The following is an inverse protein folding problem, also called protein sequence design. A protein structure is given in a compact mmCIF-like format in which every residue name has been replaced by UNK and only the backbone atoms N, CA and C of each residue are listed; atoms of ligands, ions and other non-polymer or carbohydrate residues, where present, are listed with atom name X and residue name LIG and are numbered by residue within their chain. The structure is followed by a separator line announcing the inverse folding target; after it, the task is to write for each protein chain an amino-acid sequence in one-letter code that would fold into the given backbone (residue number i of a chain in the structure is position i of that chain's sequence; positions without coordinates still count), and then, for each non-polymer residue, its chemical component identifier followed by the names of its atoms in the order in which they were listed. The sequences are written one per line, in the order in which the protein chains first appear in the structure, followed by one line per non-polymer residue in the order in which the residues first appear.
data_IF_748949196023
#
_entry.id   IF_748949196023
#
_cell.length_a   1.000
_cell.length_b   1.000
_cell.length_c   1.000
_cell.angle_alpha   90.00
_cell.angle_beta   90.00
_cell.angle_gamma   90.00
#
_symmetry.space_group_name_H-M   'P 1'
#
loop_
_entity.id
_entity.type
_entity.pdbx_description
1 polymer ?
#
# COMPACT_ATOMS: atom_id res chain seq x y z
N UNK A 1 -22.86 -3.25 6.54
CA UNK A 1 -22.28 -3.82 6.81
C UNK A 1 -22.21 -5.59 5.45
N UNK A 2 -21.14 -6.02 5.26
CA UNK A 2 -21.35 -7.55 4.53
C UNK A 2 -21.56 -8.42 5.27
N UNK A 3 -22.50 -9.00 5.12
CA UNK A 3 -23.05 -10.36 6.05
C UNK A 3 -22.04 -11.36 5.22
N UNK A 4 -21.96 -11.01 3.95
CA UNK A 4 -21.28 -13.05 3.73
C UNK A 4 -19.46 -12.46 3.85
N UNK A 5 -19.14 -11.37 4.21
CA UNK A 5 -17.76 -10.86 4.48
C UNK A 5 -17.42 -11.46 6.01
N UNK A 6 -18.52 -11.26 6.55
CA UNK A 6 -18.43 -11.73 8.10
C UNK A 6 -18.56 -12.87 8.44
N UNK A 7 -19.48 -13.74 7.92
CA UNK A 7 -19.31 -15.41 8.18
C UNK A 7 -18.03 -15.95 7.66
N UNK A 8 -17.05 -15.60 7.04
CA UNK A 8 -15.73 -16.10 6.62
C UNK A 8 -14.45 -14.91 7.21
N UNK A 9 -15.13 -14.35 8.54
CA UNK A 9 -14.02 -13.35 9.34
C UNK A 9 -13.34 -12.64 8.55
N UNK A 10 -13.57 -12.00 7.80
CA UNK A 10 -13.00 -10.96 6.52
C UNK A 10 -13.04 -9.82 7.73
N UNK A 11 -11.76 -8.58 7.60
CA UNK A 11 -12.27 -7.86 8.15
C UNK A 11 -13.17 -6.18 7.73
N UNK A 12 -13.53 -5.63 8.10
CA UNK A 12 -14.59 -4.92 7.69
C UNK A 12 -13.87 -3.91 6.72
N UNK A 13 -14.68 -3.37 5.78
CA UNK A 13 -13.76 -2.69 4.94
C UNK A 13 -13.97 -1.18 5.41
N UNK A 14 -12.65 -0.65 5.37
CA UNK A 14 -11.90 0.42 5.54
C UNK A 14 -12.02 1.92 4.43
N UNK A 15 -13.37 1.71 3.85
CA UNK A 15 -13.88 2.88 2.89
C UNK A 15 -14.62 3.46 3.62
N UNK A 16 -14.59 5.14 3.33
CA UNK A 16 -15.23 6.07 4.22
C UNK A 16 -16.16 6.68 3.07
N UNK A 17 -17.35 7.36 3.30
CA UNK A 17 -18.06 7.38 2.26
C UNK A 17 -17.72 9.30 2.58
N UNK A 18 -17.22 9.42 1.10
CA UNK A 18 -16.42 10.66 0.80
C UNK A 18 -17.43 12.16 0.17
N UNK A 19 -18.81 11.52 0.11
CA UNK A 19 -19.97 11.82 -0.85
C UNK A 19 -20.25 13.78 0.09
N UNK A 20 -20.15 13.71 1.31
CA UNK A 20 -20.54 15.11 2.02
C UNK A 20 -19.24 16.19 1.58
N UNK A 21 -18.13 15.75 1.53
CA UNK A 21 -16.46 16.44 1.25
C UNK A 21 -16.79 17.16 0.06
N UNK A 22 -17.37 15.80 -1.12
CA UNK A 22 -17.33 16.16 -2.60
C UNK A 22 -18.14 16.84 -2.85
N UNK A 23 -19.55 17.02 -2.62
CA UNK A 23 -20.68 17.59 -2.24
C UNK A 23 -20.69 18.93 -2.32
N UNK A 24 -19.77 19.38 -1.56
CA UNK A 24 -19.90 20.63 -0.54
C UNK A 24 -20.54 20.51 0.56
N UNK A 25 -21.14 19.68 1.08
CA UNK A 25 -22.17 19.15 2.25
C UNK A 25 -21.42 19.39 3.60
N UNK A 26 -20.19 19.12 3.31
CA UNK A 26 -18.81 19.29 4.34
C UNK A 26 -17.51 19.61 3.57
N UNK A 27 -16.79 20.57 4.40
CA UNK A 27 -15.24 20.98 3.96
C UNK A 27 -14.31 19.96 4.83
N UNK A 28 -14.61 19.19 5.38
CA UNK A 28 -13.69 18.20 6.33
C UNK A 28 -14.05 17.04 5.99
N UNK A 29 -12.36 16.33 5.32
CA UNK A 29 -12.70 14.54 4.99
C UNK A 29 -12.70 13.69 6.47
N UNK A 30 -13.46 12.90 6.22
CA UNK A 30 -13.96 11.77 7.59
C UNK A 30 -12.54 10.81 7.51
N UNK A 31 -11.68 10.96 6.57
CA UNK A 31 -10.16 10.18 5.95
C UNK A 31 -9.29 10.95 7.07
N UNK A 32 -8.77 9.86 8.27
CA UNK A 32 -7.31 11.16 8.83
C UNK A 32 -6.28 10.40 8.52
N UNK A 33 -6.59 9.24 8.06
CA UNK A 33 -5.22 8.08 7.79
C UNK A 33 -5.46 7.21 6.08
N UNK A 34 -4.72 6.91 6.01
CA UNK A 34 -5.01 5.97 4.44
C UNK A 34 -3.11 4.97 5.03
N UNK A 35 -3.53 3.58 5.27
CA UNK A 35 -2.80 2.79 4.50
C UNK A 35 -2.71 2.71 3.06
N UNK A 36 -1.46 2.41 2.73
CA UNK A 36 -1.25 2.47 1.08
C UNK A 36 -1.59 0.81 1.04
N UNK A 37 -0.17 0.62 1.20
CA UNK A 37 0.39 -0.97 1.31
C UNK A 37 1.31 -1.17 2.32
N UNK A 38 0.61 -2.59 3.28
CA UNK A 38 1.13 -3.10 4.48
C UNK A 38 1.29 -4.30 3.76
N UNK A 39 2.41 -4.94 4.23
CA UNK A 39 2.44 -6.47 3.91
C UNK A 39 4.19 -7.09 4.92
N UNK A 40 3.86 -7.90 5.10
CA UNK A 40 5.34 -9.13 5.95
C UNK A 40 5.94 -9.27 4.73
N UNK A 41 6.99 -9.43 4.30
CA UNK A 41 8.03 -9.69 3.40
C UNK A 41 9.21 -10.70 4.17
N UNK A 42 8.89 -12.14 4.20
CA UNK A 42 10.62 -12.44 4.50
C UNK A 42 10.68 -11.90 6.10
N UNK A 43 9.34 -12.11 6.99
CA UNK A 43 9.31 -11.89 7.69
C UNK A 43 9.36 -10.13 8.32
N UNK A 44 10.01 -9.04 7.43
CA UNK A 44 10.07 -7.57 7.38
C UNK A 44 8.32 -6.94 6.99
N UNK A 45 8.31 -5.78 8.04
CA UNK A 45 7.26 -4.76 7.29
C UNK A 45 7.86 -4.02 6.23
N UNK A 46 6.91 -3.98 5.14
CA UNK A 46 6.99 -3.01 3.76
C UNK A 46 5.74 -2.65 4.07
N UNK A 47 6.20 -1.13 3.50
CA UNK A 47 5.14 -0.53 2.59
C UNK A 47 4.68 1.30 3.21
N UNK A 48 3.65 1.76 3.17
CA UNK A 48 3.26 3.33 3.30
C UNK A 48 2.15 2.99 3.71
N UNK A 49 2.40 4.45 4.85
CA UNK A 49 0.84 4.95 5.79
C UNK A 49 1.15 6.53 5.49
N UNK A 50 0.06 6.48 4.96
CA UNK A 50 -0.60 8.36 5.43
C UNK A 50 -1.08 8.65 6.57
N UNK A 51 -0.84 9.58 7.72
CA UNK A 51 -1.47 9.70 8.88
C UNK A 51 -1.46 11.65 8.97
N UNK A 52 -2.58 11.77 8.85
CA UNK A 52 -2.91 13.26 8.81
C UNK A 52 -1.69 14.11 7.28
N UNK A 53 -0.60 15.07 7.58
CA UNK A 53 0.03 14.99 6.70
C UNK A 53 1.70 14.47 5.98
N UNK A 54 1.80 13.45 6.96
CA UNK A 54 2.69 13.16 7.19
C UNK A 54 2.51 11.42 6.44
N UNK A 55 3.29 11.05 5.87
CA UNK A 55 3.65 9.62 4.84
C UNK A 55 5.11 8.80 5.39
N UNK A 56 5.04 7.81 5.98
CA UNK A 56 6.01 6.90 6.53
C UNK A 56 5.81 5.71 4.83
N UNK A 57 7.32 5.82 4.76
CA UNK A 57 7.57 4.30 4.11
C UNK A 57 8.98 3.77 4.81
N UNK A 58 8.14 2.16 4.75
CA UNK A 58 8.67 0.81 5.69
C UNK A 58 9.34 -0.06 4.50
N UNK A 59 10.58 -0.22 4.26
CA UNK A 59 11.47 -1.32 3.61
C UNK A 59 11.76 -0.69 2.01
N UNK A 60 12.10 -1.42 1.19
CA UNK A 60 12.92 -1.21 -0.27
C UNK A 60 11.69 -0.30 -1.00
N UNK A 61 12.07 1.19 -1.36
CA UNK A 61 10.81 1.68 -2.26
C UNK A 61 11.50 1.65 -3.50
N UNK A 62 11.54 0.79 -4.53
CA UNK A 62 11.82 0.78 -5.71
C UNK A 62 10.73 0.41 -7.03
N UNK A 63 10.82 1.90 -8.05
CA UNK A 63 11.87 2.35 -8.38
C UNK A 63 11.59 3.96 -7.38
N UNK A 64 12.88 4.46 -6.40
CA UNK A 64 12.67 5.45 -5.49
C UNK A 64 13.45 6.78 -6.87
N UNK A 65 12.70 6.75 -7.92
CA UNK A 65 12.95 7.56 -8.83
C UNK A 65 12.36 8.97 -8.86
N UNK A 66 12.96 10.21 -9.04
CA UNK A 66 12.08 11.68 -8.83
C UNK A 66 12.28 12.01 -10.37
N UNK A 67 11.36 11.97 -11.49
CA UNK A 67 11.05 12.14 -12.71
C UNK A 67 10.80 13.11 -13.11
N UNK A 68 11.88 14.20 -13.98
CA UNK A 68 11.16 15.49 -14.11
C UNK A 68 10.36 15.46 -15.05
N UNK A 69 9.73 16.82 -14.94
CA UNK A 69 8.49 17.65 -15.52
C UNK A 69 7.61 16.89 -16.70
N UNK A 70 9.24 16.72 -17.47
CA UNK A 70 9.02 16.26 -18.93
C UNK A 70 10.23 14.95 -19.18
N UNK A 71 9.73 14.31 -18.81
CA UNK A 71 10.32 12.38 -19.04
C UNK A 71 9.20 11.71 -20.00
N UNK A 72 10.19 10.77 -20.71
CA UNK A 72 11.38 10.31 -20.94
C UNK A 72 12.35 11.64 -21.56
N UNK A 73 13.33 12.38 -21.34
CA UNK A 73 14.35 13.18 -21.88
C UNK A 73 15.64 12.71 -21.92
N UNK A 74 16.01 11.35 -21.72
CA UNK A 74 17.01 10.81 -22.00
C UNK A 74 18.04 10.95 -20.63
N UNK A 75 17.47 11.18 -19.50
CA UNK A 75 18.23 11.30 -17.88
C UNK A 75 17.47 10.20 -17.02
N UNK A 76 18.49 9.86 -16.28
CA UNK A 76 18.18 8.41 -15.07
C UNK A 76 17.90 9.18 -13.76
N UNK A 77 17.39 9.88 -13.46
CA UNK A 77 17.90 10.71 -11.98
C UNK A 77 17.27 9.19 -11.13
N UNK A 78 18.43 9.38 -10.29
CA UNK A 78 18.75 8.68 -9.15
C UNK A 78 17.60 8.86 -7.41
N UNK A 79 17.92 8.37 -6.76
CA UNK A 79 18.10 6.86 -6.58
C UNK A 79 17.07 5.85 -7.17
N UNK A 80 17.60 4.87 -8.00
CA UNK A 80 16.72 3.44 -8.29
C UNK A 80 16.31 3.48 -6.92
N UNK A 81 16.42 3.00 -5.94
CA UNK A 81 15.92 2.13 -4.98
C UNK A 81 16.29 2.98 -3.30
N UNK A 82 15.33 3.49 -2.93
CA UNK A 82 15.62 3.54 -1.51
C UNK A 82 15.28 2.46 -0.61
N UNK A 83 16.37 2.89 0.45
CA UNK A 83 15.76 1.58 1.65
C UNK A 83 15.56 2.42 2.92
N UNK A 84 14.20 2.42 3.34
CA UNK A 84 13.93 2.89 4.51
C UNK A 84 13.51 2.22 5.53
N UNK A 85 14.61 1.17 5.74
CA UNK A 85 14.71 0.08 7.10
C UNK A 85 13.44 -1.01 7.31
N UNK A 86 14.35 -2.02 8.11
CA UNK A 86 13.56 -2.62 8.74
C UNK A 86 12.53 -2.11 10.21
N UNK A 87 11.56 -2.34 10.36
CA UNK A 87 11.18 -1.34 11.58
C UNK A 87 11.22 -1.77 13.21
N UNK A 88 11.92 -3.00 13.22
CA UNK A 88 12.91 -3.69 14.09
C UNK A 88 14.26 -2.72 14.19
N UNK A 89 14.79 -2.19 13.14
CA UNK A 89 16.26 -1.28 13.47
C UNK A 89 16.08 0.12 14.00
N UNK A 90 17.05 0.11 14.78
CA UNK A 90 17.31 2.13 14.83
C UNK A 90 17.20 2.74 13.72
N UNK A 91 16.65 3.70 13.44
CA UNK A 91 16.55 4.63 12.14
C UNK A 91 15.81 4.33 10.67
N UNK A 92 15.30 3.00 11.14
CA UNK A 92 14.16 2.61 10.11
C UNK A 92 12.80 3.64 10.11
N UNK A 93 12.12 3.15 9.31
CA UNK A 93 10.84 4.47 8.51
C UNK A 93 11.52 5.28 7.80
N UNK A 94 11.43 6.03 6.68
CA UNK A 94 11.43 7.88 5.99
C UNK A 94 10.01 8.23 6.14
N UNK A 95 10.02 9.60 6.58
CA UNK A 95 9.14 10.26 6.94
C UNK A 95 9.02 11.37 6.04
N UNK A 96 8.02 11.94 5.30
CA UNK A 96 7.55 12.86 4.55
C UNK A 96 6.22 13.63 5.08
N UNK A 97 6.23 15.35 4.84
CA UNK A 97 5.35 15.99 5.19
C UNK A 97 4.94 15.94 4.03
N UNK A 98 3.93 15.76 3.19
CA UNK A 98 3.62 14.99 1.50
C UNK A 98 2.61 16.63 1.49
N UNK A 99 2.43 17.52 2.95
CA UNK A 99 1.76 18.87 2.21
C UNK A 99 2.80 19.78 1.50
N UNK A 100 3.59 19.79 2.57
CA UNK A 100 4.88 20.86 2.30
C UNK A 100 6.02 20.29 1.34
N UNK A 101 6.18 19.10 1.74
CA UNK A 101 7.10 18.27 0.70
C UNK A 101 6.27 17.28 -0.10
N UNK A 102 5.41 17.84 -0.93
CA UNK A 102 4.88 16.82 -1.99
C UNK A 102 5.94 16.25 -3.18
N UNK A 103 7.00 16.37 -3.05
CA UNK A 103 7.83 15.36 -3.73
C UNK A 103 8.70 14.40 -3.34
N UNK A 104 8.36 14.63 -1.58
CA UNK A 104 9.26 13.37 -0.85
C UNK A 104 10.98 13.70 -1.07
N UNK A 105 11.25 14.95 -1.03
CA UNK A 105 13.04 15.19 -1.00
C UNK A 105 13.34 15.09 0.47
N UNK A 106 12.77 15.50 1.21
CA UNK A 106 13.60 15.71 2.45
C UNK A 106 12.56 14.83 3.54
N UNK A 107 13.45 13.74 3.78
CA UNK A 107 13.19 12.73 4.94
C UNK A 107 13.65 13.37 6.33
N UNK A 108 12.08 13.10 6.85
CA UNK A 108 11.94 13.94 8.37
C UNK A 108 12.60 12.97 9.72
N UNK A 109 12.47 11.48 9.41
CA UNK A 109 12.62 10.48 10.09
C UNK A 109 13.96 10.69 11.25
N UNK A 110 15.28 11.21 10.96
CA UNK A 110 16.21 11.68 11.66
C UNK A 110 15.95 13.06 12.59
N UNK A 111 14.99 13.74 12.30
CA UNK A 111 15.00 15.05 12.51
C UNK A 111 13.56 15.09 13.53
N UNK A 112 12.93 14.24 13.45
CA UNK A 112 11.35 14.32 14.47
C UNK A 112 11.91 12.26 14.74
N UNK A 113 12.34 12.38 15.24
CA UNK A 113 12.33 10.32 15.90
C UNK A 113 11.08 10.12 16.55
N UNK A 114 10.53 11.03 17.63
CA UNK A 114 9.11 10.80 18.04
C UNK A 114 8.01 10.70 17.31
N UNK A 115 8.28 11.32 15.92
CA UNK A 115 6.93 11.40 14.72
C UNK A 115 7.10 10.20 14.41
N UNK A 116 8.39 9.81 14.02
CA UNK A 116 8.72 8.31 13.23
C UNK A 116 7.89 7.46 14.12
N UNK A 117 8.17 7.05 15.21
CA UNK A 117 7.67 6.05 16.16
C UNK A 117 6.55 6.03 16.30
N UNK A 118 5.23 7.19 16.18
CA UNK A 118 4.56 7.34 16.19
C UNK A 118 3.86 6.80 14.87
N UNK A 119 4.20 6.81 14.14
CA UNK A 119 4.10 6.58 12.31
C UNK A 119 4.40 4.76 12.31
N UNK A 120 5.14 4.68 13.05
CA UNK A 120 5.56 2.92 13.08
C UNK A 120 4.64 2.21 13.85
N UNK A 121 4.15 2.81 14.97
CA UNK A 121 3.40 2.00 15.93
C UNK A 121 2.05 1.88 15.12
N UNK A 122 1.37 3.27 14.68
CA UNK A 122 0.32 2.96 13.71
C UNK A 122 0.42 1.94 12.81
N UNK A 123 1.69 1.56 11.90
CA UNK A 123 1.55 0.94 10.85
C UNK A 123 1.80 -0.09 11.22
N UNK A 124 1.89 -1.01 12.60
CA UNK A 124 2.32 -2.00 13.12
C UNK A 124 0.87 -2.67 13.80
N UNK A 125 0.09 -1.25 14.13
CA UNK A 125 -1.55 -1.54 14.53
C UNK A 125 -1.91 -2.11 13.49
N UNK A 126 -2.32 -1.06 12.19
CA UNK A 126 -3.13 -1.37 10.79
C UNK A 126 -2.35 -2.44 10.49
N UNK A 127 -1.48 -2.92 10.06
CA UNK A 127 -0.97 -4.68 9.95
C UNK A 127 -2.01 -5.39 10.31
N UNK A 128 -2.32 -5.96 11.08
CA UNK A 128 -3.09 -6.91 12.33
C UNK A 128 -4.24 -6.98 11.55
N UNK A 129 -5.06 -6.15 11.18
CA UNK A 129 -5.99 -6.39 9.82
C UNK A 129 -6.03 -6.25 8.50
N UNK A 130 -4.35 -6.64 8.16
CA UNK A 130 -4.13 -6.48 6.61
C UNK A 130 -4.88 -7.79 6.64
N UNK A 131 -5.88 -7.77 5.16
CA UNK A 131 -6.16 -9.28 4.69
C UNK A 131 -5.40 -9.01 3.19
N UNK A 132 -5.05 -9.90 2.39
CA UNK A 132 -4.23 -10.41 1.63
C UNK A 132 -4.72 -12.21 1.10
N UNK A 133 -5.39 -12.39 0.06
CA UNK A 133 -5.92 -13.61 -0.70
C UNK A 133 -4.56 -14.62 -0.25
N UNK A 134 -4.43 -15.56 0.08
CA UNK A 134 -3.59 -16.74 -0.07
C UNK A 134 -3.44 -16.75 -1.41
N UNK A 135 -3.13 -16.07 -1.94
CA UNK A 135 -2.27 -16.33 -3.90
C UNK A 135 -0.92 -16.67 -3.73
N UNK A 136 -0.70 -17.81 -3.74
CA UNK A 136 0.81 -18.44 -4.38
C UNK A 136 1.32 -17.68 -5.69
N UNK A 137 2.79 -16.68 -5.70
CA UNK A 137 2.87 -15.93 -6.48
C UNK A 137 3.31 -16.82 -7.56
N UNK A 138 3.19 -18.59 -7.39
CA UNK A 138 3.52 -19.66 -8.36
C UNK A 138 2.06 -19.88 -9.03
N UNK A 139 2.00 -19.46 -9.67
CA UNK A 139 0.70 -19.62 -10.88
C UNK A 139 0.77 -21.33 -10.65
N UNK A 140 -0.32 -21.80 -10.39
CA UNK A 140 -0.64 -23.73 -10.13
C UNK A 140 -0.97 -23.51 -11.80
N UNK A 141 -0.14 -24.55 -12.48
CA UNK A 141 -0.14 -24.46 -13.55
C UNK A 141 -1.14 -25.94 -14.08
N UNK A 142 -1.32 -26.70 -13.14
CA UNK A 142 -2.59 -27.53 -13.48
C UNK A 142 -4.07 -27.01 -12.76
N UNK A 143 -3.78 -25.69 -12.40
CA UNK A 143 -5.05 -24.83 -12.10
C UNK A 143 -6.05 -25.51 -13.95
N UNK A 144 -6.97 -25.94 -13.81
CA UNK A 144 -8.70 -25.78 -14.25
C UNK A 144 -8.58 -24.93 -15.00
N UNK A 145 -8.40 -23.75 -14.64
CA UNK A 145 -8.36 -22.11 -15.23
C UNK A 145 -7.14 -22.32 -16.42
N UNK A 146 -5.73 -22.60 -15.86
CA UNK A 146 -4.37 -22.61 -17.09
C UNK A 146 -5.25 -23.92 -18.61
N UNK A 147 -5.62 -24.86 -17.57
CA UNK A 147 -5.65 -26.14 -18.61
C UNK A 147 -6.92 -25.53 -19.95
N UNK A 148 -8.20 -24.75 -19.42
CA UNK A 148 -8.93 -24.22 -20.27
C UNK A 148 -8.47 -23.24 -21.07
N UNK A 149 -7.32 -22.38 -20.65
CA UNK A 149 -6.82 -21.42 -21.60
C UNK A 149 -6.18 -22.27 -22.52
N UNK A 150 -4.73 -22.88 -22.13
CA UNK A 150 -4.00 -24.45 -22.77
C UNK A 150 -5.31 -24.80 -23.97
N UNK A 151 -6.18 -25.23 -23.56
CA UNK A 151 -7.24 -25.58 -24.58
C UNK A 151 -8.08 -24.69 -25.71
N UNK A 152 -8.46 -23.76 -25.12
CA UNK A 152 -9.68 -22.82 -26.40
C UNK A 152 -8.18 -21.85 -26.77
N UNK A 153 -7.45 -21.69 -26.62
CA UNK A 153 -6.24 -20.12 -26.67
C UNK A 153 -6.41 -19.18 -26.53
N UNK A 154 -7.84 -18.74 -25.20
CA UNK A 154 -7.93 -17.68 -24.65
C UNK A 154 -8.28 -17.53 -23.31
N UNK A 155 -8.55 -16.48 -22.70
CA UNK A 155 -8.91 -16.63 -21.23
C UNK A 155 -10.23 -16.62 -21.35
N UNK A 156 -10.82 -17.62 -20.09
CA UNK A 156 -12.42 -18.33 -20.29
C UNK A 156 -12.39 -18.58 -18.94
N UNK A 157 -13.85 -18.45 -18.58
CA UNK A 157 -15.00 -18.46 -16.96
C UNK A 157 -14.29 -20.09 -17.13
N UNK A 158 -13.65 -20.39 -16.04
CA UNK A 158 -13.38 -21.80 -16.18
C UNK A 158 -14.01 -23.07 -15.32
N UNK A 159 -15.18 -22.35 -14.98
CA UNK A 159 -16.16 -22.84 -13.12
C UNK A 159 -17.23 -22.57 -14.40
N UNK A 160 -18.25 -23.93 -14.22
CA UNK A 160 -19.52 -23.65 -15.16
C UNK A 160 -20.20 -22.80 -14.92
N UNK A 161 -21.22 -21.87 -15.67
CA UNK A 161 -22.37 -20.62 -14.94
C UNK A 161 -23.46 -21.37 -13.85
N UNK A 162 -23.16 -20.75 -12.82
CA UNK A 162 -24.49 -21.12 -11.92
C UNK A 162 -25.81 -21.35 -12.56
N UNK A 163 -27.01 -22.35 -12.90
CA UNK A 163 -27.83 -22.20 -13.36
C UNK A 163 -29.09 -21.96 -12.33
#
# INVERSE_FOLDING_TARGET
VDLKAEAHSLPPPDSKNVWPLISGENTTSPRHEVPLSLYTYQGRLTGAIIVGRFKLLLGTVAPAILPAKVYPNGTMPGPLNMDCGDVTEPGSGCVFDVVSDPEEQFDLAASQPDLRADLISRALELNQTVYQTPRGFIPDCSSPRLEKVIESGFWAPYAPLPY
#
